data_IF_292230350463
#
_entry.id   IF_292230350463
#
_cell.length_a   1.000
_cell.length_b   1.000
_cell.length_c   1.000
_cell.angle_alpha   90.00
_cell.angle_beta   90.00
_cell.angle_gamma   90.00
#
_symmetry.space_group_name_H-M   'P 1'
#
loop_
_entity.id
_entity.type
_entity.pdbx_description
1 polymer ?
#
# COMPACT_ATOMS: atom_id res chain seq x y z
N UNK A 1 2.24 -32.17 4.26
CA UNK A 1 3.50 -30.94 3.78
C UNK A 1 2.19 -29.84 3.40
N UNK A 2 1.87 -28.77 4.20
CA UNK A 2 0.68 -27.92 4.49
C UNK A 2 1.20 -27.17 3.23
N UNK A 3 0.49 -27.05 1.78
CA UNK A 3 0.84 -25.83 0.89
C UNK A 3 0.22 -24.24 1.30
N UNK A 4 0.83 -23.83 1.69
CA UNK A 4 0.29 -22.28 2.11
C UNK A 4 -0.58 -22.28 0.85
N UNK A 5 -1.49 -21.33 1.50
CA UNK A 5 -3.03 -20.82 0.67
C UNK A 5 -2.01 -20.06 -0.45
N UNK A 6 -2.09 -20.21 -1.83
CA UNK A 6 -2.17 -19.70 -3.11
C UNK A 6 -2.65 -18.18 -3.09
N UNK A 7 -2.53 -17.23 -2.50
CA UNK A 7 -2.99 -15.62 -2.48
C UNK A 7 -2.92 -15.27 -3.90
N UNK A 8 -3.94 -14.71 -4.48
CA UNK A 8 -3.91 -13.97 -5.92
C UNK A 8 -4.55 -12.47 -5.62
N UNK A 9 -3.54 -12.03 -6.90
CA UNK A 9 -3.36 -10.25 -6.94
C UNK A 9 -4.08 -9.93 -8.34
N UNK A 10 -5.43 -8.97 -7.74
CA UNK A 10 -5.84 -8.80 -9.23
C UNK A 10 -5.99 -6.82 -9.27
N UNK A 11 -7.23 -6.38 -9.82
CA UNK A 11 -7.74 -5.36 -9.95
C UNK A 11 -8.87 -5.10 -9.29
N UNK A 12 -9.14 -4.22 -8.60
CA UNK A 12 -10.52 -4.39 -7.65
C UNK A 12 -11.59 -3.81 -9.13
N UNK A 13 -12.52 -4.57 -8.43
CA UNK A 13 -14.25 -4.00 -8.96
C UNK A 13 -14.73 -3.16 -8.37
N UNK A 14 -15.74 -2.82 -8.79
CA UNK A 14 -17.12 -2.27 -8.15
C UNK A 14 -17.62 -2.79 -6.82
N UNK A 15 -17.78 -3.79 -6.75
CA UNK A 15 -18.06 -4.57 -5.79
C UNK A 15 -16.66 -4.83 -4.19
N UNK A 16 -16.15 -4.71 -4.51
CA UNK A 16 -14.82 -4.53 -3.18
C UNK A 16 -14.67 -3.02 -3.38
N UNK A 17 -15.54 -1.98 -2.90
CA UNK A 17 -15.78 -0.93 -2.49
C UNK A 17 -16.05 -0.91 -1.04
N UNK A 18 -16.70 -1.86 -0.49
CA UNK A 18 -17.04 -1.98 0.70
C UNK A 18 -15.78 -2.67 1.52
N UNK A 19 -15.03 -3.39 1.10
CA UNK A 19 -14.04 -3.70 1.51
C UNK A 19 -12.29 -2.96 1.14
N UNK A 20 -12.40 -2.53 -0.24
CA UNK A 20 -11.82 -0.98 0.53
C UNK A 20 -11.75 -0.13 1.06
N UNK A 21 -13.29 0.47 1.58
CA UNK A 21 -13.40 1.10 2.79
C UNK A 21 -13.08 0.57 3.94
N UNK A 22 -13.30 -0.50 4.08
CA UNK A 22 -12.81 -1.28 5.26
C UNK A 22 -10.96 -1.63 5.52
N UNK A 23 -10.89 -1.44 4.32
CA UNK A 23 -8.97 -1.56 4.66
C UNK A 23 -8.78 -0.33 5.01
N UNK A 24 -9.30 0.80 4.29
CA UNK A 24 -9.06 2.35 4.81
C UNK A 24 -9.20 2.51 6.03
N UNK A 25 -10.27 2.16 7.03
CA UNK A 25 -10.28 2.59 8.02
C UNK A 25 -9.21 1.34 8.82
N UNK A 26 -8.62 0.48 8.56
CA UNK A 26 -8.02 -0.56 9.23
C UNK A 26 -6.22 0.66 9.29
N UNK A 27 -6.25 1.33 7.78
CA UNK A 27 -4.67 1.97 8.17
C UNK A 27 -4.94 3.33 8.94
N UNK A 28 -6.09 3.49 9.32
CA UNK A 28 -6.39 5.00 9.69
C UNK A 28 -5.71 4.38 11.90
N UNK A 29 -5.40 3.52 11.75
CA UNK A 29 -5.17 2.89 13.57
C UNK A 29 -4.01 2.31 13.37
N UNK A 30 -3.62 1.96 14.51
CA UNK A 30 -2.94 0.88 15.49
C UNK A 30 -3.50 -0.43 15.78
N UNK A 31 -3.25 -1.48 16.04
CA UNK A 31 -4.13 -2.54 15.89
C UNK A 31 -5.23 -2.48 17.38
N UNK A 32 -4.48 -2.06 18.46
CA UNK A 32 -5.48 -1.84 19.65
C UNK A 32 -6.20 -0.78 19.65
N UNK A 33 -6.77 0.31 18.72
CA UNK A 33 -7.04 1.02 18.53
C UNK A 33 -8.46 0.98 18.01
N UNK A 34 -9.72 1.35 18.47
CA UNK A 34 -11.47 1.20 18.05
C UNK A 34 -11.35 1.77 16.32
N UNK A 35 -11.68 1.12 15.72
CA UNK A 35 -11.85 1.38 14.06
C UNK A 35 -12.84 2.77 13.87
N UNK A 36 -12.85 3.20 12.78
CA UNK A 36 -13.14 4.68 12.64
C UNK A 36 -14.51 4.04 12.39
N UNK A 37 -15.22 5.14 11.83
CA UNK A 37 -16.38 4.92 11.50
C UNK A 37 -16.57 4.88 9.54
N UNK A 38 -17.18 4.50 8.75
CA UNK A 38 -16.75 4.27 7.13
C UNK A 38 -16.63 5.33 6.82
N UNK A 39 -17.85 6.60 7.35
CA UNK A 39 -17.75 7.64 6.80
C UNK A 39 -17.00 8.93 7.75
N UNK A 40 -16.35 8.40 8.52
CA UNK A 40 -15.31 9.40 8.84
C UNK A 40 -14.66 10.01 7.95
N UNK A 41 -14.04 11.45 8.16
CA UNK A 41 -13.41 12.38 7.58
C UNK A 41 -11.80 12.03 6.94
N UNK A 42 -11.39 10.89 7.72
CA UNK A 42 -9.93 10.73 7.84
C UNK A 42 -10.09 9.54 6.84
N UNK A 43 -11.29 8.36 6.99
CA UNK A 43 -11.46 7.53 5.99
C UNK A 43 -11.71 7.66 4.70
N UNK A 44 -12.23 8.67 4.53
CA UNK A 44 -12.89 9.16 3.41
C UNK A 44 -11.83 9.65 2.47
N UNK A 45 -11.14 10.32 2.90
CA UNK A 45 -9.89 10.94 2.31
C UNK A 45 -8.31 10.02 1.92
N UNK A 46 -8.98 8.78 2.44
CA UNK A 46 -7.54 8.48 2.09
C UNK A 46 -8.09 7.20 0.94
N UNK A 47 -9.16 6.94 0.67
CA UNK A 47 -9.82 6.36 -0.66
C UNK A 47 -9.31 6.40 -1.76
N UNK A 48 -9.05 5.70 -2.86
CA UNK A 48 -8.91 5.68 -4.31
C UNK A 48 -9.77 7.20 -5.00
N UNK A 49 -8.33 8.08 -5.23
CA UNK A 49 -8.72 8.78 -5.82
C UNK A 49 -9.40 8.78 -7.60
N UNK A 50 -10.49 9.61 -8.08
CA UNK A 50 -10.44 8.56 -9.22
C UNK A 50 -9.96 8.75 -10.15
N UNK A 51 -9.63 7.39 -10.96
CA UNK A 51 -8.94 6.97 -11.98
C UNK A 51 -8.02 5.83 -11.41
N UNK A 52 -7.84 5.62 -9.58
CA UNK A 52 -6.78 4.80 -8.92
C UNK A 52 -7.92 3.84 -8.58
N UNK A 53 -7.09 2.60 -9.15
CA UNK A 53 -7.69 0.94 -9.35
C UNK A 53 -6.79 0.30 -7.95
N UNK A 54 -7.54 0.00 -6.84
CA UNK A 54 -6.44 -0.89 -6.05
C UNK A 54 -6.27 -2.24 -6.44
N UNK A 55 -5.33 -2.04 -6.07
CA UNK A 55 -5.23 -3.68 -6.21
C UNK A 55 -5.33 -4.60 -4.78
N UNK A 56 -6.23 -5.72 -5.54
CA UNK A 56 -6.90 -6.83 -4.33
C UNK A 56 -6.09 -7.72 -4.01
N UNK A 57 -5.83 -8.34 -3.12
CA UNK A 57 -5.60 -9.49 -2.62
C UNK A 57 -6.45 -10.81 -2.26
N UNK A 58 -6.84 -11.77 -2.74
CA UNK A 58 -7.82 -12.89 -2.47
C UNK A 58 -7.12 -14.05 -2.54
N UNK A 59 -8.21 -14.55 -1.10
CA UNK A 59 -7.65 -16.21 -0.94
C UNK A 59 -8.13 -16.83 -2.01
N UNK A 60 -7.63 -18.78 -1.82
CA UNK A 60 -8.37 -19.45 -3.06
C UNK A 60 -9.93 -19.60 -2.98
N UNK A 61 -10.49 -19.17 -2.11
CA UNK A 61 -12.28 -19.20 -2.55
C UNK A 61 -12.31 -18.04 -3.27
N UNK A 62 -11.91 -16.96 -3.58
CA UNK A 62 -11.84 -15.65 -3.97
C UNK A 62 -12.33 -14.61 -3.18
N UNK A 63 -12.35 -14.69 -1.70
CA UNK A 63 -12.51 -14.25 -0.61
C UNK A 63 -11.29 -12.64 -0.81
N UNK A 64 -11.48 -11.56 -0.65
CA UNK A 64 -10.47 -10.31 -0.57
C UNK A 64 -10.21 -10.66 1.00
N UNK A 65 -8.84 -10.40 1.11
CA UNK A 65 -8.18 -10.41 2.33
C UNK A 65 -6.92 -8.87 2.94
N UNK A 66 -6.59 -8.40 1.31
CA UNK A 66 -6.25 -7.05 1.82
C UNK A 66 -6.29 -6.42 0.38
N UNK A 67 -5.81 -4.92 0.54
CA UNK A 67 -6.09 -3.67 -0.36
C UNK A 67 -4.78 -2.95 -0.41
N UNK A 68 -4.49 -2.59 -1.38
CA UNK A 68 -3.15 -1.36 -1.90
C UNK A 68 -3.63 -0.82 -2.50
N UNK A 69 -3.23 0.84 -2.77
CA UNK A 69 -3.72 1.86 -3.66
C UNK A 69 -2.46 2.82 -3.35
N UNK A 70 -2.36 3.75 -4.07
CA UNK A 70 -1.92 5.21 -3.92
C UNK A 70 -3.00 5.83 -4.23
N UNK A 71 -2.60 7.19 -2.82
CA UNK A 71 -3.91 8.40 -2.45
C UNK A 71 -2.69 9.74 -2.84
N UNK A 72 -3.24 11.02 -3.01
CA UNK A 72 -3.13 12.00 -2.38
C UNK A 72 -3.87 12.72 -1.13
N UNK A 73 -3.02 13.57 -0.24
CA UNK A 73 -3.73 14.34 0.77
C UNK A 73 -2.98 15.43 0.49
N UNK A 74 -4.17 16.57 1.36
CA UNK A 74 -4.30 18.14 0.81
C UNK A 74 -3.81 18.71 2.68
N UNK A 75 -2.55 19.29 2.77
CA UNK A 75 -1.22 19.51 2.06
C UNK A 75 -1.06 17.90 1.87
N UNK A 76 0.03 17.92 0.60
CA UNK A 76 0.91 16.91 0.98
C UNK A 76 1.80 16.44 1.98
N UNK A 77 1.97 15.26 2.17
CA UNK A 77 3.07 14.53 3.34
C UNK A 77 4.50 15.11 2.79
N UNK A 78 4.48 14.74 1.52
CA UNK A 78 5.89 15.13 0.27
C UNK A 78 5.53 15.50 -0.93
N UNK A 79 6.56 16.38 -0.97
CA UNK A 79 7.19 16.76 -2.56
C UNK A 79 8.87 16.59 -3.09
N UNK A 80 8.06 16.77 -4.49
CA UNK A 80 9.63 16.36 -4.44
C UNK A 80 10.38 17.77 -4.58
N UNK A 81 11.17 17.31 -5.68
CA UNK A 81 12.38 18.76 -6.16
C UNK A 81 12.00 19.91 -7.28
N UNK A 82 10.78 19.71 -8.07
CA UNK A 82 9.95 20.75 -8.38
C UNK A 82 8.73 20.84 -7.95
N UNK A 83 8.56 20.68 -6.53
CA UNK A 83 7.24 21.24 -5.55
C UNK A 83 6.19 20.53 -5.55
N UNK A 84 5.97 19.18 -6.65
CA UNK A 84 4.74 18.08 -7.17
C UNK A 84 4.86 17.76 -5.75
N UNK A 85 3.20 17.19 -5.09
CA UNK A 85 2.96 16.18 -4.23
C UNK A 85 3.53 14.53 -4.87
N UNK A 86 4.15 13.96 -3.96
CA UNK A 86 4.85 12.99 -3.72
C UNK A 86 3.37 11.27 -3.34
N UNK A 87 2.86 10.83 -4.35
CA UNK A 87 1.66 9.76 -3.90
C UNK A 87 1.89 9.12 -2.71
N UNK A 88 1.32 9.21 -1.37
CA UNK A 88 1.33 8.15 -0.62
C UNK A 88 0.62 6.82 -0.78
N UNK A 89 0.97 5.90 0.07
CA UNK A 89 0.35 4.29 -0.42
C UNK A 89 -0.98 4.46 0.74
N UNK A 90 -2.16 3.73 0.90
CA UNK A 90 -2.80 3.42 1.93
C UNK A 90 -2.65 1.80 1.16
N UNK A 91 -2.20 0.89 2.45
CA UNK A 91 -2.47 -0.81 2.42
C UNK A 91 -3.44 -0.97 4.02
N UNK A 92 -4.05 -2.62 3.73
CA UNK A 92 -4.66 -2.90 4.40
C UNK A 92 -4.36 -4.15 4.07
N UNK A 93 -4.73 -5.41 5.45
CA UNK A 93 -4.93 -6.44 5.19
C UNK A 93 -5.84 -7.07 6.55
N UNK A 94 -6.64 -8.07 5.89
CA UNK A 94 -7.97 -8.17 6.96
C UNK A 94 -7.55 -8.67 8.20
N UNK A 95 -7.62 -8.88 9.07
CA UNK A 95 -7.37 -8.94 10.56
C UNK A 95 -7.66 -10.65 10.13
N UNK A 96 -6.69 -11.50 11.13
CA UNK A 96 -6.36 -12.76 11.03
C UNK A 96 -5.83 -13.06 10.25
N UNK A 97 -4.93 -12.83 8.73
CA UNK A 97 -4.42 -12.86 7.56
C UNK A 97 -3.40 -11.88 8.10
N UNK A 98 -2.66 -11.07 8.51
CA UNK A 98 -1.47 -10.68 8.96
C UNK A 98 -0.44 -11.53 9.59
N UNK A 99 0.60 -11.06 9.08
CA UNK A 99 1.83 -11.68 9.15
C UNK A 99 2.23 -12.95 8.86
N UNK A 100 1.33 -12.68 7.51
CA UNK A 100 1.18 -13.97 6.19
C UNK A 100 2.13 -14.00 4.97
N UNK A 101 2.52 -13.08 4.87
CA UNK A 101 3.40 -12.41 3.57
C UNK A 101 2.82 -10.93 2.75
N UNK A 102 0.72 -11.11 2.83
CA UNK A 102 -0.10 -10.46 2.08
C UNK A 102 0.63 -9.10 2.05
N UNK A 103 0.98 -8.47 2.99
CA UNK A 103 1.23 -6.78 2.62
C UNK A 103 2.83 -6.75 1.96
N UNK A 104 3.18 -7.52 1.75
CA UNK A 104 4.99 -7.61 0.64
C UNK A 104 4.24 -7.92 -0.29
N UNK A 105 3.16 -9.00 -0.71
CA UNK A 105 2.93 -9.17 -1.87
C UNK A 105 2.07 -7.86 -2.53
N UNK A 106 1.50 -7.14 -1.88
CA UNK A 106 0.99 -5.81 -2.44
C UNK A 106 1.59 -4.68 -2.75
N UNK A 107 2.49 -4.61 -2.06
CA UNK A 107 3.40 -3.96 -1.98
C UNK A 107 4.73 -4.05 -2.81
N UNK A 108 4.65 -4.83 -3.19
CA UNK A 108 5.57 -5.48 -4.83
C UNK A 108 4.83 -5.37 -5.80
N UNK A 109 3.80 -5.28 -6.40
CA UNK A 109 2.85 -5.51 -7.21
C UNK A 109 2.72 -3.67 -7.66
N UNK A 110 2.11 -3.09 -6.28
CA UNK A 110 2.03 -1.61 -6.36
C UNK A 110 3.34 -0.79 -6.57
N UNK A 111 4.48 -1.11 -6.15
CA UNK A 111 6.05 -0.56 -6.61
C UNK A 111 6.02 -0.98 -8.52
N UNK A 112 5.80 -2.30 -8.84
CA UNK A 112 5.81 -2.90 -10.12
C UNK A 112 4.95 -1.72 -10.85
N UNK A 113 3.65 -1.98 -10.34
CA UNK A 113 2.70 -0.73 -11.19
C UNK A 113 3.11 0.59 -11.38
N UNK A 114 3.47 1.43 -10.34
CA UNK A 114 3.68 2.82 -10.15
C UNK A 114 4.85 2.74 -10.34
N UNK A 115 6.18 2.30 -10.88
CA UNK A 115 7.17 2.64 -11.50
C UNK A 115 7.31 3.19 -12.72
N UNK A 116 6.05 2.48 -13.19
CA UNK A 116 5.40 2.36 -14.56
C UNK A 116 5.88 4.32 -15.03
N UNK A 117 5.04 4.79 -14.07
CA UNK A 117 4.67 6.80 -14.06
C UNK A 117 4.83 7.12 -13.14
N UNK A 118 5.54 6.94 -11.98
CA UNK A 118 6.15 7.33 -10.65
C UNK A 118 7.82 7.28 -10.38
N UNK A 119 8.23 8.35 -9.93
CA UNK A 119 9.67 8.17 -9.85
C UNK A 119 9.37 7.94 -7.81
N UNK A 120 8.73 7.73 -7.28
CA UNK A 120 8.62 7.78 -5.77
C UNK A 120 7.21 7.72 -5.67
N UNK A 121 7.20 7.20 -4.27
CA UNK A 121 6.15 7.64 -3.09
C UNK A 121 6.59 7.71 -1.83
N UNK A 122 5.60 7.49 -0.70
CA UNK A 122 5.37 7.99 0.83
C UNK A 122 4.23 6.94 1.38
N UNK A 123 4.66 6.95 2.79
CA UNK A 123 3.73 6.70 3.47
C UNK A 123 3.92 7.74 4.82
N UNK A 124 2.74 7.86 5.93
CA UNK A 124 2.91 8.55 7.02
C UNK A 124 2.67 7.01 7.87
N UNK A 125 3.33 6.76 9.20
CA UNK A 125 3.28 5.75 10.09
C UNK A 125 3.29 6.10 11.40
N UNK A 126 2.49 5.92 12.17
CA UNK A 126 2.87 6.04 13.49
C UNK A 126 3.91 5.77 13.77
N UNK A 127 4.92 6.09 14.87
CA UNK A 127 5.91 5.63 15.70
C UNK A 127 5.61 4.12 16.63
N UNK A 128 4.54 3.53 16.98
CA UNK A 128 4.20 2.15 17.45
C UNK A 128 3.47 1.40 16.03
N UNK A 129 3.06 1.63 14.88
CA UNK A 129 3.11 0.68 14.26
C UNK A 129 3.93 0.05 13.93
N UNK A 130 3.46 -1.35 14.22
CA UNK A 130 4.61 -2.32 13.13
C UNK A 130 4.99 -2.47 11.92
N UNK A 131 3.93 -1.77 10.96
CA UNK A 131 3.96 -1.83 9.76
C UNK A 131 5.27 -0.73 9.25
N UNK A 132 5.67 -0.01 10.13
CA UNK A 132 7.05 0.67 9.84
C UNK A 132 8.21 -0.42 9.51
N UNK A 133 8.37 -1.60 9.90
CA UNK A 133 9.21 -2.56 9.74
C UNK A 133 9.24 -3.59 8.04
N UNK A 134 7.75 -3.51 8.18
CA UNK A 134 7.47 -4.12 6.82
C UNK A 134 7.98 -2.88 5.13
N UNK A 135 7.54 -1.78 5.84
CA UNK A 135 8.42 -0.71 4.62
C UNK A 135 9.46 -0.82 5.06
N UNK A 136 10.51 -0.93 5.68
CA UNK A 136 11.84 -0.42 5.54
C UNK A 136 12.84 -1.90 5.44
N UNK A 137 11.88 -3.05 5.30
CA UNK A 137 12.44 -4.19 4.42
C UNK A 137 12.04 -3.80 2.89
N UNK A 138 11.14 -3.26 2.54
CA UNK A 138 10.15 -2.82 1.35
C UNK A 138 11.31 -1.84 0.75
N UNK A 139 12.70 -1.19 1.05
CA UNK A 139 13.01 -0.19 0.52
C UNK A 139 12.26 1.45 1.13
N UNK A 140 11.63 1.81 2.24
CA UNK A 140 11.40 2.67 2.26
C UNK A 140 12.01 3.03 3.76
N UNK A 141 12.67 4.48 3.65
CA UNK A 141 13.81 4.71 4.11
C UNK A 141 13.04 5.85 5.43
N UNK A 142 13.23 6.79 6.43
CA UNK A 142 13.05 7.48 7.30
C UNK A 142 13.38 8.86 6.91
N UNK A 143 12.73 9.76 6.13
CA UNK A 143 13.28 11.29 5.86
C UNK A 143 12.34 12.61 7.04
N UNK A 144 11.80 12.32 8.03
CA UNK A 144 11.58 13.06 8.97
C UNK A 144 10.15 12.80 9.81
N UNK A 145 9.62 14.10 10.08
CA UNK A 145 8.30 13.70 10.93
C UNK A 145 7.45 13.63 9.54
N UNK A 146 6.34 13.07 10.24
CA UNK A 146 5.12 12.82 9.52
C UNK A 146 3.92 13.54 9.73
N UNK A 147 2.57 13.34 9.81
CA UNK A 147 1.61 14.31 10.70
C UNK A 147 1.48 13.57 11.91
N UNK A 148 1.17 14.56 12.67
CA UNK A 148 0.73 14.41 14.12
C UNK A 148 2.22 14.17 14.61
N UNK A 149 2.24 14.34 16.30
CA UNK A 149 3.49 14.80 17.03
C UNK A 149 4.35 12.97 16.85
N UNK A 150 3.27 11.92 16.32
CA UNK A 150 3.65 10.66 16.33
C UNK A 150 4.14 9.61 15.03
N UNK A 151 3.76 10.57 13.93
CA UNK A 151 3.78 10.35 12.66
C UNK A 151 5.33 10.47 12.42
N UNK A 152 5.81 9.11 11.57
CA UNK A 152 7.04 9.89 10.75
C UNK A 152 6.39 9.30 8.88
N UNK A 153 7.38 9.90 8.53
CA UNK A 153 7.09 10.28 7.27
C UNK A 153 8.28 8.93 6.56
N UNK A 154 7.81 8.60 5.71
CA UNK A 154 9.09 7.29 4.94
C UNK A 154 8.40 7.26 3.43
N UNK A 155 9.89 7.03 2.61
CA UNK A 155 9.65 7.66 1.02
C UNK A 155 10.59 6.78 0.88
N UNK A 156 9.99 5.85 -0.38
CA UNK A 156 10.59 4.88 -1.54
C UNK A 156 10.69 5.94 -2.63
N UNK A 157 12.31 5.39 -3.30
CA UNK A 157 11.90 5.65 -4.62
C UNK A 157 12.01 4.55 -5.90
N UNK A 158 11.09 4.83 -6.54
CA UNK A 158 11.04 4.09 -7.51
C UNK A 158 11.72 3.60 -8.72
N UNK A 159 12.73 4.65 -8.78
CA UNK A 159 13.53 4.33 -9.87
C UNK A 159 14.08 2.85 -10.84
N UNK A 160 14.44 2.58 -9.32
CA UNK A 160 15.21 1.15 -9.24
C UNK A 160 14.53 0.12 -9.72
N UNK A 161 13.20 0.38 -9.72
CA UNK A 161 12.36 -0.98 -10.22
C UNK A 161 12.31 -1.26 -11.56
N UNK A 162 12.49 0.35 -12.52
CA UNK A 162 12.57 0.27 -13.67
C UNK A 162 13.75 -0.58 -14.48
N UNK A 163 14.45 -0.84 -13.71
CA UNK A 163 15.65 -1.35 -14.21
C UNK A 163 16.02 -3.02 -13.91
N UNK A 164 15.48 -3.59 -14.10
CA UNK A 164 15.01 -4.67 -13.59
C UNK A 164 14.96 -5.81 -15.17
N UNK A 165 15.88 -5.84 -15.80
CA UNK A 165 15.92 -6.59 -17.06
C UNK A 165 15.21 -7.53 -17.05
N UNK A 166 13.80 -7.77 -17.76
CA UNK A 166 13.54 -9.02 -18.45
C UNK A 166 14.37 -10.09 -18.39
N UNK A 167 14.72 -10.82 -18.11
CA UNK A 167 15.61 -12.31 -18.06
C UNK A 167 14.56 -13.12 -19.52
N UNK A 168 15.19 -12.79 -20.69
CA UNK A 168 14.59 -13.24 -21.40
C UNK A 168 15.13 -14.91 -21.68
N UNK A 169 13.89 -15.36 -21.41
CA UNK A 169 13.60 -17.16 -22.25
C UNK A 169 15.04 -17.18 -23.00
N UNK A 170 15.95 -18.44 -22.98
CA UNK A 170 16.67 -18.45 -24.24
C UNK A 170 15.98 -18.90 -25.11
N UNK A 171 16.21 -18.61 -26.37
CA UNK A 171 15.79 -19.33 -27.47
C UNK A 171 16.38 -21.03 -27.09
N UNK A 172 15.80 -22.11 -27.42
CA UNK A 172 15.76 -23.01 -27.61
C UNK A 172 15.97 -23.14 -29.25
N UNK A 173 17.18 -23.52 -29.64
CA UNK A 173 17.03 -23.73 -31.21
C UNK A 173 17.16 -25.62 -31.06
#
# INVERSE_FOLDING_TARGET
MSSRPVIQLRAAIAEDHAFVVEMARHACIIEDWPLPDPDDEEVLSMLPPPGEVPIIAEDPTGVPVGAVWTWHNDPPLRVDAAGVSVPELCIGVAPGRRGTGIGGMLLDALFARCAKSMDAMCTNVHVRNPAQHLYQRKGFQFVGQGRGPLGLAMHKDLRSHRDVPVRGRPCHT
#
